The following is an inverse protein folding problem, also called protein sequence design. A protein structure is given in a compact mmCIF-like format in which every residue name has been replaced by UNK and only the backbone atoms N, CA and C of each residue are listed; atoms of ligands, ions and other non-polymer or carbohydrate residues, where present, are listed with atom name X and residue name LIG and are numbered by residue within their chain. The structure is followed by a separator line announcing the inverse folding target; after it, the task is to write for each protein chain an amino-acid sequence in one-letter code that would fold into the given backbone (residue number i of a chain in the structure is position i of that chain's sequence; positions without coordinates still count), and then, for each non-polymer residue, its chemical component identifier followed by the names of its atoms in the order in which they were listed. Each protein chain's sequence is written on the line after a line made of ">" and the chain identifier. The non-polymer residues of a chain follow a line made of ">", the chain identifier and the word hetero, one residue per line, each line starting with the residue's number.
data_IF_042417010267
#
_entry.id   IF_042417010267
#
_cell.length_a   1.000
_cell.length_b   1.000
_cell.length_c   1.000
_cell.angle_alpha   90.00
_cell.angle_beta   90.00
_cell.angle_gamma   90.00
#
_symmetry.space_group_name_H-M   'P 1'
#
loop_
_entity.id
_entity.type
_entity.pdbx_description
1 polymer ?
#
# COMPACT_ATOMS: atom_id res chain seq x y z
N UNK A 1 1.69 29.65 -11.45
CA UNK A 1 2.79 30.23 -10.66
C UNK A 1 3.91 28.93 -10.60
N UNK A 2 4.89 29.11 -11.26
CA UNK A 2 6.04 28.47 -11.10
C UNK A 2 6.09 26.84 -9.37
N UNK A 3 6.43 26.29 -9.94
CA UNK A 3 6.53 24.88 -8.71
C UNK A 3 7.63 25.17 -8.22
N UNK A 4 7.84 26.25 -7.25
CA UNK A 4 8.93 26.35 -6.79
C UNK A 4 10.16 25.39 -5.81
N UNK A 5 10.75 24.76 -6.34
CA UNK A 5 11.61 23.18 -6.21
C UNK A 5 12.05 23.57 -4.59
N UNK A 6 11.77 22.82 -3.72
CA UNK A 6 11.82 22.54 -2.84
C UNK A 6 13.07 22.62 -2.60
N UNK A 7 14.20 23.22 -1.34
CA UNK A 7 15.90 22.76 -1.09
C UNK A 7 15.37 21.38 -0.91
N UNK A 8 16.27 20.18 -1.62
CA UNK A 8 16.31 19.15 -0.91
C UNK A 8 16.69 19.12 0.55
N UNK A 9 16.45 18.19 0.98
CA UNK A 9 15.83 17.97 2.33
C UNK A 9 17.60 16.80 2.93
N UNK A 10 18.17 16.55 2.18
CA UNK A 10 19.70 15.80 2.62
C UNK A 10 20.49 16.77 1.55
N UNK A 11 21.03 18.04 1.51
CA UNK A 11 22.15 18.54 0.75
C UNK A 11 23.54 17.73 1.59
N UNK A 12 24.10 17.43 1.04
CA UNK A 12 25.29 17.15 1.57
C UNK A 12 25.35 15.74 2.36
N UNK A 13 23.84 15.19 2.33
CA UNK A 13 23.53 13.79 3.21
C UNK A 13 22.93 12.43 1.96
N UNK A 14 23.32 11.30 2.42
CA UNK A 14 22.70 10.37 1.31
C UNK A 14 20.95 10.44 1.32
N UNK A 15 19.74 10.30 0.43
CA UNK A 15 18.45 10.68 0.43
C UNK A 15 18.11 9.04 0.85
N UNK A 16 18.98 7.81 0.31
CA UNK A 16 18.38 6.65 0.66
C UNK A 16 19.90 5.80 1.76
N UNK A 17 19.12 4.67 2.34
CA UNK A 17 19.63 4.14 4.02
C UNK A 17 21.10 3.29 2.77
N UNK A 18 22.08 3.71 3.60
CA UNK A 18 23.26 2.83 2.94
C UNK A 18 23.21 1.30 2.88
N UNK A 19 22.65 0.33 4.16
CA UNK A 19 22.68 -0.70 3.83
C UNK A 19 21.53 -1.21 3.05
N UNK A 20 21.01 -0.47 2.79
CA UNK A 20 19.46 -0.88 1.29
C UNK A 20 20.24 -0.63 0.07
N UNK A 21 21.18 0.13 -0.06
CA UNK A 21 21.61 0.25 -1.12
C UNK A 21 23.06 -1.03 -1.46
N UNK A 22 23.69 -1.24 -0.31
CA UNK A 22 24.62 -2.08 -0.24
C UNK A 22 23.91 -3.67 -0.66
N UNK A 23 22.96 -3.89 -0.01
CA UNK A 23 22.04 -5.01 -0.54
C UNK A 23 21.50 -4.71 -2.09
N UNK A 24 21.19 -3.90 -2.13
CA UNK A 24 20.38 -3.72 -3.71
C UNK A 24 22.15 -4.03 -4.79
N UNK A 25 22.86 -3.30 -4.31
CA UNK A 25 24.21 -3.60 -5.36
C UNK A 25 24.81 -5.09 -5.02
N UNK A 26 24.63 -5.68 -4.06
CA UNK A 26 24.88 -7.35 -3.80
C UNK A 26 24.05 -8.04 -4.36
N UNK A 27 22.61 -8.01 -4.59
CA UNK A 27 21.76 -8.49 -5.01
C UNK A 27 21.92 -8.40 -6.76
N UNK A 28 22.30 -7.53 -7.34
CA UNK A 28 22.33 -7.65 -8.56
C UNK A 28 24.06 -7.48 -9.24
N UNK A 29 24.63 -8.46 -8.08
CA UNK A 29 25.92 -9.45 -8.40
C UNK A 29 27.60 -8.62 -7.95
N UNK A 30 27.04 -7.20 -7.12
CA UNK A 30 28.46 -6.60 -6.80
C UNK A 30 28.55 -7.43 -5.52
N UNK A 31 30.24 -6.81 -5.02
CA UNK A 31 30.75 -7.39 -3.77
C UNK A 31 29.97 -7.08 -2.19
N UNK A 32 29.62 -8.18 -1.21
CA UNK A 32 28.60 -7.83 0.00
C UNK A 32 29.36 -6.55 0.44
N UNK A 33 30.14 -6.28 0.06
CA UNK A 33 31.21 -5.07 1.20
C UNK A 33 30.94 -4.00 0.01
N UNK A 34 30.60 -3.24 -0.86
CA UNK A 34 31.16 -2.42 -1.49
C UNK A 34 31.69 -1.52 -1.01
N UNK A 35 32.30 -0.29 -1.66
CA UNK A 35 32.99 0.83 -1.47
C UNK A 35 31.83 1.92 -1.29
N UNK A 36 32.15 2.77 -0.29
CA UNK A 36 31.06 3.89 0.17
C UNK A 36 30.91 5.33 -0.76
N UNK A 37 31.97 5.17 -1.78
CA UNK A 37 32.08 5.90 -2.53
C UNK A 37 31.06 5.31 -3.96
N UNK A 38 30.99 3.99 -4.44
CA UNK A 38 30.31 3.18 -5.05
C UNK A 38 28.73 3.64 -4.57
N UNK A 39 28.78 3.36 -3.05
CA UNK A 39 27.24 3.41 -2.84
C UNK A 39 26.73 5.02 -2.65
N UNK A 40 27.45 5.69 -2.41
CA UNK A 40 27.35 7.39 -2.72
C UNK A 40 26.71 7.41 -4.04
N UNK A 41 27.57 7.45 -4.77
CA UNK A 41 27.42 7.71 -6.79
C UNK A 41 25.94 6.74 -7.06
N UNK A 42 25.45 5.57 -6.43
CA UNK A 42 23.95 4.73 -6.86
C UNK A 42 23.38 5.66 -6.07
N UNK A 43 23.43 6.48 -4.98
CA UNK A 43 22.11 7.34 -4.22
C UNK A 43 22.10 8.28 -5.16
N UNK A 44 23.20 8.83 -5.78
CA UNK A 44 22.81 10.45 -6.55
C UNK A 44 22.29 10.07 -8.02
N UNK A 45 22.63 8.43 -8.37
CA UNK A 45 22.15 8.35 -9.53
C UNK A 45 20.74 7.88 -9.91
N UNK A 46 20.68 7.43 -8.80
CA UNK A 46 18.69 6.95 -7.71
C UNK A 46 17.93 7.69 -7.73
N UNK A 47 18.42 9.39 -7.06
CA UNK A 47 18.06 10.27 -6.88
C UNK A 47 17.77 10.60 -7.87
N UNK A 48 18.78 11.01 -9.04
CA UNK A 48 18.16 11.82 -10.58
C UNK A 48 17.69 10.94 -11.06
N UNK A 49 17.59 9.96 -10.82
CA UNK A 49 16.22 8.93 -12.28
C UNK A 49 14.86 8.64 -11.49
N UNK A 50 14.70 8.80 -10.06
CA UNK A 50 13.30 9.30 -9.44
C UNK A 50 13.05 10.41 -9.82
N UNK A 51 13.71 11.31 -9.21
CA UNK A 51 13.35 12.85 -9.81
C UNK A 51 13.16 13.56 -11.37
N UNK A 52 13.73 12.89 -12.14
CA UNK A 52 13.77 12.56 -13.60
C UNK A 52 12.05 12.24 -14.26
N UNK A 53 11.59 10.56 -13.78
CA UNK A 53 10.82 10.14 -14.16
C UNK A 53 9.69 11.12 -13.37
N UNK A 54 9.46 11.68 -12.04
CA UNK A 54 8.54 12.55 -11.70
C UNK A 54 8.50 13.24 -12.19
N UNK A 55 9.59 14.45 -12.72
CA UNK A 55 8.78 15.69 -14.02
C UNK A 55 8.02 15.06 -14.78
N UNK A 56 8.83 14.44 -15.54
CA UNK A 56 7.59 13.51 -16.50
C UNK A 56 6.51 13.06 -16.47
N UNK A 57 5.90 12.30 -15.63
CA UNK A 57 4.74 12.11 -15.26
C UNK A 57 3.96 13.27 -14.73
N UNK A 58 4.61 14.17 -13.57
CA UNK A 58 3.90 15.36 -13.52
C UNK A 58 3.49 16.43 -14.58
N UNK A 59 4.51 15.99 -15.37
CA UNK A 59 4.11 16.79 -17.09
C UNK A 59 3.04 16.51 -17.20
N UNK A 60 2.84 15.05 -17.48
CA UNK A 60 1.60 14.24 -17.93
C UNK A 60 0.47 14.70 -17.33
N UNK A 61 0.32 14.40 -16.15
CA UNK A 61 -0.41 15.28 -15.39
C UNK A 61 -0.91 16.47 -15.54
N UNK A 62 -0.07 17.35 -15.43
CA UNK A 62 -0.83 18.30 -16.12
C UNK A 62 -0.98 18.55 -17.37
N UNK A 63 -0.59 17.99 -18.56
CA UNK A 63 -0.97 17.96 -19.91
C UNK A 63 -2.64 17.71 -19.54
N UNK A 64 -3.22 16.40 -18.77
CA UNK A 64 -4.64 16.59 -18.10
C UNK A 64 -5.06 17.02 -17.46
N UNK A 65 -4.76 18.20 -17.27
CA UNK A 65 -5.25 19.72 -16.38
C UNK A 65 -5.44 19.01 -14.50
N UNK A 66 -4.73 17.83 -14.49
CA UNK A 66 -4.07 17.55 -12.91
C UNK A 66 -3.16 17.68 -12.16
N UNK A 67 -3.53 18.42 -11.32
CA UNK A 67 -2.77 18.88 -10.25
C UNK A 67 -2.04 17.41 -9.46
N UNK A 68 -2.27 16.70 -9.18
CA UNK A 68 -2.20 15.23 -8.51
C UNK A 68 -1.27 13.99 -9.65
N UNK A 69 -0.64 13.69 -9.14
CA UNK A 69 -0.18 12.94 -10.45
C UNK A 69 -0.69 10.93 -9.66
N UNK A 70 -1.13 10.72 -11.02
CA UNK A 70 -2.08 9.32 -10.77
C UNK A 70 -0.49 8.21 -11.57
N UNK A 71 -0.93 7.16 -11.05
CA UNK A 71 -0.34 5.72 -11.31
C UNK A 71 0.30 5.63 -13.15
N UNK A 72 -0.50 5.93 -13.70
CA UNK A 72 -0.99 6.54 -15.68
C UNK A 72 0.09 7.24 -15.62
N UNK A 73 -0.03 8.59 -15.35
CA UNK A 73 1.09 9.35 -15.26
C UNK A 73 2.12 8.61 -15.53
N UNK A 74 2.73 7.49 -14.52
CA UNK A 74 4.24 7.41 -14.62
C UNK A 74 4.16 6.14 -15.55
N UNK A 75 3.23 5.57 -16.18
CA UNK A 75 3.15 4.43 -17.11
C UNK A 75 3.60 5.03 -18.29
N UNK A 76 2.69 6.28 -18.71
CA UNK A 76 3.14 7.04 -20.10
C UNK A 76 4.14 7.49 -19.78
N UNK A 77 5.03 8.32 -18.42
CA UNK A 77 6.30 8.47 -18.48
C UNK A 77 7.32 7.14 -18.92
N UNK A 78 7.25 6.51 -18.57
CA UNK A 78 7.82 5.29 -19.12
C UNK A 78 7.89 4.44 -20.40
N UNK A 79 6.57 4.80 -21.03
CA UNK A 79 6.34 4.15 -22.26
C UNK A 79 7.40 4.05 -23.57
N UNK A 80 8.18 4.67 -23.05
CA UNK A 80 9.56 4.42 -24.32
C UNK A 80 10.36 3.09 -23.94
N UNK A 81 10.47 2.62 -22.50
CA UNK A 81 10.82 1.62 -22.24
C UNK A 81 10.31 0.55 -21.90
N UNK A 82 10.23 -0.58 -22.92
CA UNK A 82 9.84 -2.04 -22.56
C UNK A 82 9.80 -2.83 -21.44
N UNK A 83 11.18 -2.44 -21.00
CA UNK A 83 11.63 -3.75 -19.68
C UNK A 83 10.89 -2.63 -18.71
N UNK A 84 11.01 -1.33 -18.53
CA UNK A 84 10.56 -0.86 -17.48
C UNK A 84 8.82 -0.78 -16.87
N UNK A 85 7.89 -1.17 -18.52
CA UNK A 85 6.62 -1.53 -18.71
C UNK A 85 5.96 -2.07 -18.18
N UNK A 86 6.66 -3.68 -18.64
CA UNK A 86 6.66 -4.82 -18.35
C UNK A 86 6.73 -5.06 -16.92
N UNK A 87 7.56 -4.51 -16.26
CA UNK A 87 8.24 -4.57 -14.36
C UNK A 87 7.00 -3.95 -13.90
N UNK A 88 6.31 -2.84 -14.27
CA UNK A 88 4.82 -1.90 -13.61
C UNK A 88 4.20 -2.74 -13.52
N UNK A 89 4.10 -3.32 -15.13
CA UNK A 89 2.36 -4.18 -15.06
C UNK A 89 2.49 -5.88 -13.85
N UNK A 90 3.94 -6.34 -13.55
CA UNK A 90 4.20 -6.96 -12.83
C UNK A 90 3.61 -6.99 -11.76
N UNK A 91 4.37 -5.81 -10.76
CA UNK A 91 4.14 -5.32 -9.89
C UNK A 91 2.49 -5.40 -9.74
N UNK A 92 1.99 -4.45 -10.46
CA UNK A 92 0.72 -4.29 -10.31
C UNK A 92 -0.29 -5.33 -9.70
N UNK A 93 0.08 -6.20 -11.01
CA UNK A 93 -0.81 -8.04 -11.18
C UNK A 93 -0.31 -8.51 -10.09
N UNK A 94 0.86 -8.85 -9.26
CA UNK A 94 1.28 -9.50 -7.96
C UNK A 94 0.39 -8.88 -6.62
N UNK A 95 0.21 -7.44 -6.79
CA UNK A 95 -0.48 -6.69 -5.67
C UNK A 95 -1.94 -6.81 -5.97
N UNK A 96 -2.56 -7.01 -6.99
CA UNK A 96 -3.77 -7.36 -7.11
C UNK A 96 -3.76 -9.15 -6.72
N UNK A 97 -3.01 -10.16 -6.93
CA UNK A 97 -3.22 -11.45 -6.75
C UNK A 97 -3.21 -11.49 -5.03
N UNK A 98 -2.09 -10.28 -4.61
CA UNK A 98 -1.96 -10.29 -2.93
C UNK A 98 -2.98 -10.58 -2.01
N UNK A 99 -3.57 -9.09 -2.42
CA UNK A 99 -4.96 -8.64 -2.21
C UNK A 99 -6.65 -9.61 -2.50
N UNK A 100 -6.68 -10.13 -3.60
CA UNK A 100 -7.34 -11.31 -3.80
C UNK A 100 -7.58 -12.43 -2.99
N UNK A 101 -5.51 -12.62 -2.62
CA UNK A 101 -5.29 -14.00 -1.34
C UNK A 101 -5.92 -13.26 0.04
N UNK A 102 -5.67 -11.98 0.33
CA UNK A 102 -6.20 -11.37 1.56
C UNK A 102 -7.57 -11.87 1.72
N UNK A 103 -8.43 -10.93 0.57
CA UNK A 103 -9.77 -10.95 0.93
C UNK A 103 -10.52 -12.26 0.93
N UNK A 104 -9.69 -13.53 0.24
CA UNK A 104 -10.14 -14.90 0.41
C UNK A 104 -9.84 -15.52 1.83
N UNK A 105 -9.28 -15.08 1.86
CA UNK A 105 -8.82 -15.64 3.91
C UNK A 105 -9.36 -15.40 4.56
N UNK A 106 -9.86 -13.95 4.57
CA UNK A 106 -11.11 -13.48 5.19
C UNK A 106 -12.53 -13.70 5.53
N UNK A 107 -12.88 -14.44 4.03
CA UNK A 107 -14.02 -15.30 3.83
C UNK A 107 -13.74 -16.22 4.51
N UNK A 108 -12.99 -17.31 4.62
CA UNK A 108 -12.91 -18.56 4.68
C UNK A 108 -12.68 -18.49 6.30
N UNK A 109 -11.76 -17.79 6.41
CA UNK A 109 -11.70 -17.76 8.55
C UNK A 109 -13.45 -16.81 9.10
N UNK A 110 -14.13 -15.98 8.38
CA UNK A 110 -15.42 -15.67 8.78
C UNK A 110 -16.53 -17.05 8.51
N UNK A 111 -16.52 -17.68 7.32
CA UNK A 111 -17.15 -19.14 7.51
C UNK A 111 -17.12 -20.04 8.13
N UNK A 112 -15.83 -19.85 8.83
CA UNK A 112 -15.35 -21.18 9.63
C UNK A 112 -15.89 -20.76 11.13
N UNK A 113 -16.08 -19.42 11.46
CA UNK A 113 -16.22 -19.07 12.52
C UNK A 113 -17.53 -19.24 12.62
N UNK A 114 -18.58 -18.79 11.36
CA UNK A 114 -20.46 -18.82 11.51
C UNK A 114 -20.57 -20.56 11.36
N UNK A 115 -19.85 -21.51 10.56
CA UNK A 115 -20.00 -22.78 10.71
C UNK A 115 -20.03 -23.48 12.52
N UNK A 116 -18.63 -22.83 13.25
CA UNK A 116 -18.29 -23.24 14.26
C UNK A 116 -19.10 -22.60 15.45
N UNK A 117 -19.70 -21.45 15.38
CA UNK A 117 -21.42 -21.07 16.00
C UNK A 117 -22.48 -21.55 15.87
N UNK A 118 -22.67 -21.75 14.73
CA UNK A 118 -23.89 -22.70 13.88
C UNK A 118 -23.92 -24.54 15.29
N UNK A 119 -22.93 -24.93 14.66
CA UNK A 119 -22.45 -25.98 15.24
C UNK A 119 -22.24 -25.97 16.72
N UNK A 120 -21.78 -25.20 18.00
CA UNK A 120 -22.06 -24.89 18.83
C UNK A 120 -23.81 -24.53 19.54
N UNK A 121 -24.38 -23.82 18.30
CA UNK A 121 -25.91 -23.59 18.39
C UNK A 121 -26.66 -24.81 18.71
N UNK A 122 -26.46 -25.68 17.77
CA UNK A 122 -27.37 -27.02 17.19
C UNK A 122 -26.93 -27.99 18.36
N UNK A 123 -25.24 -28.15 18.74
CA UNK A 123 -25.47 -28.96 20.37
C UNK A 123 -26.18 -28.74 21.04
N UNK A 124 -26.38 -27.26 21.46
CA UNK A 124 -26.71 -26.28 22.97
C UNK A 124 -28.64 -27.00 22.32
N UNK A 125 -28.69 -27.10 21.60
CA UNK A 125 -30.30 -27.29 21.15
C UNK A 125 -30.46 -28.31 21.06
N UNK A 126 -29.45 -29.51 21.06
CA UNK A 126 -29.68 -30.95 21.24
C UNK A 126 -29.83 -31.17 22.73
N UNK A 127 -28.72 -30.56 23.20
CA UNK A 127 -28.50 -30.81 24.67
C UNK A 127 -29.88 -30.44 25.60
N UNK A 128 -30.50 -29.46 25.39
CA UNK A 128 -31.89 -28.40 25.73
C UNK A 128 -32.71 -29.77 25.61
N UNK A 129 -32.96 -30.59 24.49
CA UNK A 129 -33.75 -31.62 24.40
C UNK A 129 -33.76 -32.88 24.76
N UNK A 130 -32.49 -32.80 25.51
CA UNK A 130 -32.01 -33.98 26.23
C UNK A 130 -32.22 -34.16 27.61
N UNK A 131 -31.81 -32.88 28.46
CA UNK A 131 -31.86 -32.60 29.89
C UNK A 131 -33.45 -31.99 30.49
N UNK A 132 -33.70 -33.16 30.63
CA UNK A 132 -34.91 -33.52 31.53
C UNK A 132 -34.42 -33.72 32.72
N UNK A 133 -33.59 -32.46 33.60
CA UNK A 133 -33.28 -32.76 35.29
C UNK A 133 -31.63 -32.58 35.40
N UNK A 134 -31.80 -31.75 36.43
CA UNK A 134 -30.36 -31.60 37.80
C UNK A 134 -29.69 -30.56 37.76
N UNK A 135 -29.75 -29.32 38.08
CA UNK A 135 -29.57 -28.16 38.82
C UNK A 135 -27.83 -28.36 38.95
N UNK A 136 -26.75 -26.70 38.92
CA UNK A 136 -26.10 -26.31 39.45
C UNK A 136 -24.92 -26.11 39.34
N UNK A 137 -24.48 -24.82 38.96
CA UNK A 137 -23.14 -24.02 39.64
C UNK A 137 -21.92 -23.35 38.69
N UNK A 138 -21.21 -22.73 38.40
CA UNK A 138 -19.93 -22.03 38.53
C UNK A 138 -19.26 -21.56 37.69
N UNK A 139 -19.43 -20.76 37.93
CA UNK A 139 -18.94 -19.10 37.07
C UNK A 139 -17.21 -19.15 36.63
N UNK A 140 -16.71 -19.14 35.40
CA UNK A 140 -15.48 -18.13 35.06
C UNK A 140 -14.91 -18.49 34.06
N UNK A 141 -14.76 -17.74 32.64
CA UNK A 141 -13.60 -17.88 31.62
C UNK A 141 -13.33 -16.39 31.62
N UNK A 142 -12.07 -16.25 32.00
CA UNK A 142 -11.19 -15.12 31.58
C UNK A 142 -11.36 -14.50 29.87
N UNK A 143 -11.70 -13.27 29.82
CA UNK A 143 -11.46 -12.72 28.76
C UNK A 143 -10.23 -12.38 28.41
N UNK A 144 -10.02 -12.86 27.56
CA UNK A 144 -8.27 -12.17 26.19
C UNK A 144 -8.72 -11.61 25.12
N UNK A 145 -8.68 -10.31 25.23
CA UNK A 145 -8.62 -9.58 24.29
C UNK A 145 -7.40 -9.31 23.29
N UNK A 146 -7.39 -9.87 22.06
CA UNK A 146 -6.55 -8.80 21.24
C UNK A 146 -7.07 -8.11 20.33
N UNK A 147 -7.75 -6.76 20.39
CA UNK A 147 -7.60 -5.57 19.38
C UNK A 147 -6.53 -5.48 18.91
N UNK A 148 -6.21 -5.95 17.33
CA UNK A 148 -5.29 -5.07 16.60
C UNK A 148 -6.37 -4.43 15.48
N UNK A 149 -6.38 -3.28 15.89
CA UNK A 149 -6.72 -2.18 14.83
C UNK A 149 -5.55 -1.98 13.91
N UNK A 150 -5.71 -1.85 12.64
CA UNK A 150 -5.31 -1.52 11.57
C UNK A 150 -6.19 -0.43 10.80
N UNK A 151 -5.30 0.82 10.48
CA UNK A 151 -6.51 1.69 10.43
C UNK A 151 -6.60 1.60 8.93
N UNK A 152 -8.01 2.13 8.83
CA UNK A 152 -8.60 1.94 7.03
C UNK A 152 -8.02 3.22 6.42
N UNK A 153 -7.12 3.40 5.35
CA UNK A 153 -6.54 4.53 4.56
C UNK A 153 -8.22 4.69 3.73
N UNK A 154 -8.78 5.55 4.48
CA UNK A 154 -9.61 6.08 3.79
C UNK A 154 -9.85 6.94 2.29
N UNK A 155 -10.26 5.89 1.28
CA UNK A 155 -10.37 6.72 -0.21
C UNK A 155 -10.97 7.75 -0.31
N UNK A 156 -10.64 8.92 -0.07
CA UNK A 156 -11.38 10.17 -0.07
C UNK A 156 -11.51 10.68 -1.68
N UNK A 157 -12.47 9.68 -2.07
CA UNK A 157 -12.89 10.63 -3.26
C UNK A 157 -13.45 12.05 -2.76
N UNK A 158 -12.56 13.30 -2.84
CA UNK A 158 -12.87 14.24 -2.98
C UNK A 158 -12.87 14.99 -4.11
N UNK A 159 -14.11 14.43 -4.93
CA UNK A 159 -14.27 15.23 -5.88
C UNK A 159 -15.08 16.76 -5.31
N UNK A 160 -14.12 17.68 -5.86
CA UNK A 160 -14.59 19.55 -5.45
C UNK A 160 -14.90 19.36 -6.74
N UNK A 161 -16.42 19.33 -7.17
CA UNK A 161 -17.33 20.20 -7.79
C UNK A 161 -16.74 22.10 -7.58
N UNK A 162 -16.15 22.37 -8.42
CA UNK A 162 -16.40 23.69 -8.15
C UNK A 162 -17.11 24.10 -9.32
N UNK A 163 -18.55 24.17 -8.94
CA UNK A 163 -19.67 25.55 -10.19
C UNK A 163 -19.66 26.72 -9.03
N UNK A 164 -18.93 27.73 -10.01
CA UNK A 164 -18.65 29.00 -9.22
C UNK A 164 -18.46 30.03 -10.58
N UNK A 165 -19.05 29.98 -11.48
CA UNK A 165 -19.24 30.97 -12.86
C UNK A 165 -20.10 32.46 -12.45
N UNK A 166 -19.56 33.16 -11.74
CA UNK A 166 -20.00 34.45 -11.52
C UNK A 166 -18.84 35.77 -11.92
N UNK A 167 -19.73 36.06 -13.47
CA UNK A 167 -19.54 37.76 -14.12
C UNK A 167 -18.06 38.31 -14.01
N UNK A 168 -18.56 38.66 -15.62
CA UNK A 168 -17.43 39.99 -15.71
C UNK A 168 -18.22 41.45 -15.11
N UNK A 169 -17.30 42.53 -15.35
CA UNK A 169 -17.11 43.77 -14.68
C UNK A 169 -16.05 44.60 -14.05
N UNK A 170 -15.48 45.18 -14.07
CA UNK A 170 -15.58 46.48 -14.66
C UNK A 170 -13.76 46.18 -14.89
#
# INVERSE_FOLDING_TARGET
>A
MEPRARAGKNVGKMNFGHNELAQLLYGHGDVRAPLNETVRVLDEILTEFIQGVSFEASRAAQHAGRQKVKFEDFEFAMRRNPHYMGKIQEVFEKKKEIEAARKNFSIEDQLMRDTDKQEKAAEKDRDRAGAGGGAKRGRKSMSSQMMVGEEDLEDGDDDLEDDGGAARKN
#
